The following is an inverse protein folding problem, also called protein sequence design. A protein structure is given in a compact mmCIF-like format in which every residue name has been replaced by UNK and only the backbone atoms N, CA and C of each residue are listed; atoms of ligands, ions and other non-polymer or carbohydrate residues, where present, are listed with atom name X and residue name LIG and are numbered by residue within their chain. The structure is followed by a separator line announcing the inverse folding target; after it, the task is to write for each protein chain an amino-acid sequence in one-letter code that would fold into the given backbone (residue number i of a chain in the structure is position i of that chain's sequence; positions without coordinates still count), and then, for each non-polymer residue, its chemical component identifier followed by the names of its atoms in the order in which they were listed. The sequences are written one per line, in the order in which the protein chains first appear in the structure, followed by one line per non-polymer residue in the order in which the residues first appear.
data_IF_821611019459
#
_entry.id   IF_821611019459
#
_cell.length_a   1.000
_cell.length_b   1.000
_cell.length_c   1.000
_cell.angle_alpha   90.00
_cell.angle_beta   90.00
_cell.angle_gamma   90.00
#
_symmetry.space_group_name_H-M   'P 1'
#
loop_
_entity.id
_entity.type
_entity.pdbx_description
1 polymer ?
#
# COMPACT_ATOMS: atom_id res chain seq x y z
N UNK A 1 4.45 6.78 10.72
CA UNK A 1 4.62 6.12 9.22
C UNK A 1 6.04 5.94 8.97
N UNK A 2 6.10 4.28 8.55
CA UNK A 2 7.42 3.87 8.20
C UNK A 2 7.82 3.71 6.67
N UNK A 3 8.54 4.02 6.25
CA UNK A 3 9.02 4.36 4.70
C UNK A 3 10.41 3.31 4.23
N UNK A 4 9.97 2.43 3.51
CA UNK A 4 10.87 1.38 3.13
C UNK A 4 11.21 1.68 2.04
N UNK A 5 12.62 1.36 1.38
CA UNK A 5 13.08 0.91 0.24
C UNK A 5 13.69 -0.29 -0.01
N UNK A 6 13.46 -1.13 -0.49
CA UNK A 6 13.55 -2.79 -0.20
C UNK A 6 12.98 -3.63 -1.39
N UNK A 7 13.25 -4.92 -1.52
CA UNK A 7 12.93 -6.28 -2.38
C UNK A 7 13.84 -5.88 -3.36
N UNK A 8 12.97 -6.45 -4.32
CA UNK A 8 14.27 -6.52 -5.75
C UNK A 8 13.51 -5.71 -6.49
N UNK A 9 14.33 -5.02 -7.31
CA UNK A 9 13.83 -4.34 -8.77
C UNK A 9 12.58 -5.94 -9.55
N UNK A 10 11.40 -4.86 -10.35
CA UNK A 10 10.78 -5.67 -11.03
C UNK A 10 9.87 -6.88 -10.64
N UNK A 11 10.41 -7.01 -9.20
CA UNK A 11 9.34 -7.98 -8.91
C UNK A 11 7.55 -7.13 -8.28
N UNK A 12 6.48 -8.00 -8.89
CA UNK A 12 5.50 -7.57 -8.37
C UNK A 12 4.62 -8.16 -6.94
N UNK A 13 5.66 -9.21 -6.69
CA UNK A 13 5.08 -9.43 -5.08
C UNK A 13 6.66 -8.95 -4.42
N UNK A 14 6.01 -9.31 -2.76
CA UNK A 14 7.00 -8.91 -2.07
C UNK A 14 7.83 -10.37 -1.40
N UNK A 15 9.01 -9.82 -1.31
CA UNK A 15 9.80 -11.10 -0.65
C UNK A 15 9.12 -11.46 0.41
N UNK A 16 9.62 -12.63 1.62
CA UNK A 16 9.21 -13.35 2.47
C UNK A 16 10.01 -12.58 3.64
N UNK A 17 11.30 -11.66 2.89
CA UNK A 17 12.07 -10.56 4.28
C UNK A 17 11.28 -9.20 4.47
N UNK A 18 10.66 -8.69 2.98
CA UNK A 18 9.54 -7.45 2.88
C UNK A 18 8.45 -7.61 4.04
N UNK A 19 7.56 -8.80 3.74
CA UNK A 19 6.68 -9.32 4.74
C UNK A 19 6.95 -9.58 6.11
N UNK A 20 7.91 -10.03 6.43
CA UNK A 20 8.72 -10.08 8.33
C UNK A 20 8.80 -8.59 7.88
N UNK A 21 9.54 -8.06 7.71
CA UNK A 21 10.40 -6.19 8.15
C UNK A 21 9.42 -5.18 7.96
N UNK A 22 8.21 -5.95 7.47
CA UNK A 22 6.82 -4.47 6.97
C UNK A 22 5.64 -5.32 8.19
N UNK A 23 5.34 -6.65 9.07
CA UNK A 23 4.69 -6.67 9.82
C UNK A 23 5.32 -6.45 11.30
N UNK A 24 6.89 -6.79 11.56
CA UNK A 24 7.53 -6.01 12.44
C UNK A 24 7.29 -4.62 12.98
N UNK A 25 7.25 -3.57 11.82
CA UNK A 25 7.49 -2.69 11.84
C UNK A 25 5.71 -2.04 12.37
N UNK A 26 4.82 -2.80 12.37
CA UNK A 26 3.27 -2.75 12.63
C UNK A 26 3.45 -3.18 14.28
N UNK A 27 4.18 -3.97 14.45
CA UNK A 27 4.21 -5.35 15.61
C UNK A 27 5.12 -4.30 16.34
N UNK A 28 5.24 -3.51 16.17
CA UNK A 28 6.27 -2.01 16.64
C UNK A 28 6.29 -0.99 16.92
N UNK A 29 4.20 -0.91 16.35
CA UNK A 29 3.68 0.88 16.63
C UNK A 29 3.71 1.25 15.56
N UNK A 30 4.33 1.15 14.22
CA UNK A 30 3.74 1.53 13.43
C UNK A 30 2.39 1.99 12.79
N UNK A 31 2.39 3.15 12.39
CA UNK A 31 0.31 3.13 11.63
C UNK A 31 0.24 3.48 10.43
N UNK A 32 1.53 2.76 9.97
CA UNK A 32 1.50 2.80 8.32
C UNK A 32 3.12 2.43 7.58
N UNK A 33 3.14 1.59 6.69
CA UNK A 33 3.97 0.93 5.84
C UNK A 33 3.54 1.05 4.50
N UNK A 34 5.05 1.82 4.26
CA UNK A 34 5.08 2.61 2.62
C UNK A 34 6.46 2.29 2.18
N UNK A 35 6.38 1.27 1.36
CA UNK A 35 7.59 0.32 -0.04
C UNK A 35 7.71 0.95 -0.85
N UNK A 36 8.60 1.12 -1.69
CA UNK A 36 9.22 1.64 -3.02
C UNK A 36 10.90 0.67 -3.25
N UNK A 37 10.85 0.66 -4.34
CA UNK A 37 12.00 0.10 -5.07
C UNK A 37 12.01 -1.00 -6.28
N UNK A 38 10.41 -1.51 -5.83
CA UNK A 38 10.41 -2.14 -6.81
C UNK A 38 10.38 -2.27 -8.83
N UNK A 39 10.18 -1.09 -8.69
CA UNK A 39 9.45 0.04 -9.29
C UNK A 39 8.25 -0.77 -10.18
N UNK A 40 7.63 -1.75 -9.29
CA UNK A 40 6.25 -2.13 -9.85
C UNK A 40 5.17 -2.16 -8.24
N UNK A 41 3.94 -2.17 -8.94
CA UNK A 41 2.78 -1.67 -7.85
C UNK A 41 2.66 -3.09 -6.90
N UNK A 42 3.18 -3.20 -5.99
CA UNK A 42 2.91 -4.65 -4.67
C UNK A 42 2.10 -4.31 -4.28
N UNK A 43 1.27 -6.05 -3.64
CA UNK A 43 0.06 -6.19 -2.70
C UNK A 43 -0.21 -4.67 -1.81
N UNK A 44 -0.84 -4.91 -1.32
CA UNK A 44 -1.34 -4.11 0.36
C UNK A 44 -1.57 -5.02 1.32
N UNK A 45 -1.14 -5.31 2.13
CA UNK A 45 -1.89 -6.29 2.80
C UNK A 45 -2.61 -5.54 4.22
N UNK A 46 -3.31 -5.98 5.05
CA UNK A 46 -4.05 -5.00 6.09
C UNK A 46 -3.67 -6.30 7.23
N UNK A 47 -2.65 -5.96 7.91
CA UNK A 47 -1.88 -6.37 9.24
C UNK A 47 -2.28 -5.95 10.46
N UNK A 48 -3.03 -6.14 11.41
CA UNK A 48 -3.06 -6.39 13.12
C UNK A 48 -3.80 -4.26 12.94
N UNK A 49 -4.61 -3.77 11.81
CA UNK A 49 -4.82 -2.64 11.68
C UNK A 49 -4.73 -1.54 10.96
N UNK A 50 -3.31 -2.21 10.40
CA UNK A 50 -2.58 -1.43 9.51
C UNK A 50 -2.27 -1.77 8.29
N UNK A 51 -2.09 -0.60 7.50
CA UNK A 51 -1.69 -1.02 6.11
C UNK A 51 -0.47 -1.32 5.62
N UNK A 52 -0.27 -2.24 4.94
CA UNK A 52 1.66 -2.11 4.63
C UNK A 52 1.47 -2.34 3.46
N UNK A 53 1.58 -0.89 2.36
CA UNK A 53 1.55 -1.00 0.76
C UNK A 53 3.08 -1.52 0.63
N UNK A 54 3.74 -2.50 0.25
CA UNK A 54 4.85 -3.23 -0.29
C UNK A 54 5.64 -2.48 -1.31
N UNK A 55 4.83 -1.66 -2.29
CA UNK A 55 5.25 -1.06 -3.19
C UNK A 55 4.75 -0.23 -4.09
N UNK A 56 4.60 1.13 -4.22
CA UNK A 56 3.50 2.20 -4.92
C UNK A 56 4.23 2.26 -6.09
N UNK A 57 4.88 1.78 -6.78
CA UNK A 57 5.06 1.24 -8.02
C UNK A 57 5.69 2.85 -8.92
N UNK A 58 5.69 2.97 -10.16
CA UNK A 58 6.59 4.31 -10.25
C UNK A 58 6.09 5.92 -10.79
N UNK A 59 5.50 6.18 -9.67
CA UNK A 59 4.41 7.36 -9.84
C UNK A 59 5.14 8.73 -10.52
N UNK A 60 6.39 8.86 -10.22
CA UNK A 60 7.38 9.92 -10.39
C UNK A 60 8.57 9.70 -10.76
N UNK A 61 9.23 9.21 -12.17
CA UNK A 61 10.33 8.53 -12.51
C UNK A 61 11.30 9.10 -13.67
N UNK A 62 11.74 9.93 -12.62
CA UNK A 62 12.24 11.14 -14.12
C UNK A 62 14.26 10.80 -14.68
N UNK A 63 14.41 9.29 -13.92
CA UNK A 63 15.34 8.83 -14.56
C UNK A 63 15.41 8.24 -15.67
N UNK A 64 14.04 7.65 -15.63
CA UNK A 64 14.03 6.86 -17.25
C UNK A 64 12.61 7.17 -17.80
N UNK A 65 13.07 7.58 -18.97
CA UNK A 65 12.09 8.30 -19.70
C UNK A 65 10.63 7.32 -20.61
N UNK A 66 11.15 6.15 -20.58
CA UNK A 66 10.02 4.93 -21.00
C UNK A 66 10.29 3.78 -19.82
N UNK A 67 10.02 3.65 -18.77
CA UNK A 67 10.28 2.25 -17.65
C UNK A 67 8.90 1.26 -18.32
N UNK A 68 9.76 0.32 -18.09
CA UNK A 68 8.59 -1.13 -18.67
C UNK A 68 7.24 -1.36 -18.00
N UNK A 69 7.24 -0.54 -16.76
CA UNK A 69 5.99 -0.73 -16.47
C UNK A 69 5.71 0.84 -15.71
N UNK A 70 4.65 1.35 -16.31
CA UNK A 70 4.21 2.88 -16.09
C UNK A 70 3.07 2.81 -14.83
N UNK A 71 2.75 1.86 -14.03
CA UNK A 71 1.82 1.45 -13.40
C UNK A 71 2.17 1.89 -11.78
N UNK A 72 0.76 2.87 -11.35
CA UNK A 72 1.26 3.11 -9.84
C UNK A 72 0.14 3.50 -9.39
N UNK A 73 0.01 3.67 -8.10
CA UNK A 73 -1.43 3.42 -7.14
C UNK A 73 -0.79 4.99 -6.06
N UNK A 74 -2.03 6.34 -5.60
CA UNK A 74 -1.64 6.41 -4.43
C UNK A 74 -2.11 6.35 -3.51
N UNK A 75 -1.65 6.08 -2.38
CA UNK A 75 -2.44 5.68 -1.10
C UNK A 75 -2.76 7.23 -0.51
N UNK A 76 -4.40 7.08 0.07
CA UNK A 76 -4.82 8.27 0.75
C UNK A 76 -5.51 7.69 1.81
N UNK A 77 -4.72 8.12 2.71
CA UNK A 77 -5.67 8.03 4.08
C UNK A 77 -5.18 9.22 4.44
N UNK A 78 -6.54 9.20 5.81
CA UNK A 78 -7.35 10.62 6.55
C UNK A 78 -7.47 9.83 7.76
N UNK A 79 -5.96 10.62 8.39
CA UNK A 79 -5.66 10.81 10.58
C UNK A 79 -6.68 11.91 11.45
N UNK A 80 -7.20 11.03 12.05
CA UNK A 80 -8.21 11.81 13.01
C UNK A 80 -7.06 11.77 14.63
N UNK A 81 -6.27 13.02 14.37
CA UNK A 81 -5.35 12.77 15.73
C UNK A 81 -6.63 13.30 16.72
N UNK A 82 -6.71 12.57 17.45
CA UNK A 82 -7.15 12.97 18.75
C UNK A 82 -6.51 14.07 19.79
N UNK A 83 -6.88 15.12 19.26
CA UNK A 83 -6.68 16.21 20.26
C UNK A 83 -7.21 16.04 21.48
N UNK A 84 -6.53 15.44 22.17
CA UNK A 84 -6.70 15.41 23.69
C UNK A 84 -7.56 16.42 24.48
N UNK A 85 -8.53 16.30 24.57
CA UNK A 85 -9.39 17.55 25.44
C UNK A 85 -10.36 16.81 25.71
N UNK A 86 -10.95 15.76 25.51
CA UNK A 86 -11.58 14.34 26.18
C UNK A 86 -11.73 13.31 25.30
N UNK A 87 -11.63 12.27 25.94
CA UNK A 87 -11.99 10.83 26.27
C UNK A 87 -12.91 10.71 25.14
N UNK A 88 -12.08 10.63 23.43
CA UNK A 88 -12.64 9.61 22.73
C UNK A 88 -11.64 9.34 21.82
N UNK A 89 -11.29 7.81 21.35
CA UNK A 89 -10.42 7.92 20.45
C UNK A 89 -11.18 7.24 18.97
N UNK A 90 -11.06 8.64 18.00
CA UNK A 90 -11.42 8.25 17.24
C UNK A 90 -10.99 7.27 16.45
N UNK A 91 -11.19 6.03 15.50
CA UNK A 91 -10.44 5.82 14.20
C UNK A 91 -9.64 6.35 13.23
N UNK A 92 -8.25 5.10 13.44
CA UNK A 92 -7.64 6.46 12.21
C UNK A 92 -8.49 5.39 10.71
N UNK A 93 -8.84 5.89 9.56
CA UNK A 93 -9.52 5.46 8.48
C UNK A 93 -8.34 5.52 7.70
N UNK A 94 -7.74 4.50 7.06
CA UNK A 94 -6.89 4.15 5.94
C UNK A 94 -7.63 3.49 4.52
N UNK A 95 -7.65 4.66 3.78
CA UNK A 95 -8.26 4.39 2.23
C UNK A 95 -7.56 4.43 1.56
N UNK A 96 -7.07 3.18 0.61
CA UNK A 96 -6.30 3.19 -0.56
C UNK A 96 -7.14 3.74 -1.94
N UNK A 97 -6.82 4.95 -2.49
CA UNK A 97 -7.64 5.32 -3.32
C UNK A 97 -6.54 4.91 -4.69
N UNK A 98 -7.46 4.61 -6.15
CA UNK A 98 -7.19 4.03 -7.22
C UNK A 98 -7.27 5.22 -8.01
N UNK A 99 -6.30 6.34 -9.01
CA UNK A 99 -7.10 6.93 -9.24
C UNK A 99 -6.33 6.61 -10.95
N UNK A 100 -7.61 6.73 -12.15
CA UNK A 100 -7.52 6.49 -12.84
C UNK A 100 -9.44 6.13 -13.52
N UNK A 101 -9.76 5.79 -14.88
CA UNK A 101 -11.23 5.60 -14.84
C UNK A 101 -11.37 4.17 -15.94
N UNK A 102 -12.33 3.73 -15.56
CA UNK A 102 -12.82 2.30 -16.77
C UNK A 102 -12.01 1.52 -16.62
N UNK A 103 -11.24 0.80 -18.03
CA UNK A 103 -10.40 -0.34 -17.99
C UNK A 103 -8.98 0.14 -17.65
N UNK A 104 -8.61 1.06 -17.78
CA UNK A 104 -7.17 1.30 -16.89
C UNK A 104 -7.44 1.32 -15.44
N UNK A 105 -7.69 1.73 -14.82
CA UNK A 105 -8.32 1.38 -13.40
C UNK A 105 -8.62 -0.15 -13.22
N UNK A 106 -9.62 -0.63 -13.81
CA UNK A 106 -9.36 -1.86 -13.78
C UNK A 106 -8.54 -3.38 -14.07
N UNK A 107 -8.08 -2.69 -14.63
CA UNK A 107 -6.52 -3.14 -15.02
C UNK A 107 -5.55 -3.21 -14.09
N UNK A 108 -5.52 -2.28 -13.44
CA UNK A 108 -4.70 -2.19 -12.12
C UNK A 108 -5.32 -2.77 -10.78
N UNK A 109 -6.48 -2.96 -10.69
CA UNK A 109 -6.96 -2.95 -9.56
C UNK A 109 -6.78 -4.59 -9.67
N UNK A 110 -6.73 -5.10 -10.87
CA UNK A 110 -6.83 -6.94 -10.86
C UNK A 110 -5.42 -6.81 -10.92
N UNK A 111 -4.42 -5.96 -11.20
CA UNK A 111 -2.94 -6.26 -10.99
C UNK A 111 -2.75 -6.60 -9.71
N UNK A 112 -3.29 -5.61 -8.82
CA UNK A 112 -2.97 -5.51 -7.25
C UNK A 112 -3.16 -6.96 -6.50
N UNK A 113 -4.60 -7.22 -7.02
CA UNK A 113 -5.33 -8.63 -6.64
C UNK A 113 -4.34 -9.37 -6.95
N UNK A 114 -4.16 -9.70 -7.99
CA UNK A 114 -3.62 -11.09 -8.82
C UNK A 114 -1.88 -10.63 -7.63
N UNK A 115 -1.07 -10.08 -7.29
CA UNK A 115 0.21 -9.89 -7.14
C UNK A 115 0.06 -10.52 -5.62
N UNK A 116 -1.10 -9.93 -4.72
CA UNK A 116 -1.23 -10.39 -3.55
C UNK A 116 -2.21 -11.95 -2.91
N UNK A 117 -1.98 -12.62 -3.97
CA UNK A 117 -2.66 -13.93 -3.91
C UNK A 117 -1.45 -14.60 -2.55
N UNK A 118 -0.49 -14.59 -2.53
CA UNK A 118 0.25 -15.23 -1.84
C UNK A 118 0.14 -15.18 -0.50
N UNK A 119 -0.39 -13.54 -0.13
CA UNK A 119 -0.26 -12.88 1.39
C UNK A 119 -1.18 -13.54 2.45
N UNK A 120 -1.24 -13.57 3.20
CA UNK A 120 -2.07 -14.24 4.27
C UNK A 120 -3.50 -12.62 4.36
N UNK A 121 -2.92 -11.57 4.70
CA UNK A 121 -3.90 -10.84 5.04
C UNK A 121 -3.74 -9.67 3.87
N UNK A 122 -3.99 -10.06 2.63
CA UNK A 122 -3.97 -8.92 1.88
C UNK A 122 -5.02 -8.60 1.28
N UNK A 123 -5.23 -7.52 0.62
CA UNK A 123 -6.51 -6.52 0.74
C UNK A 123 -6.83 -6.94 -0.70
N UNK A 124 -8.10 -7.55 -0.75
CA UNK A 124 -8.65 -8.60 -2.28
C UNK A 124 -9.50 -7.33 -2.85
N UNK A 125 -10.43 -6.80 -2.16
CA UNK A 125 -11.09 -5.39 -2.96
C UNK A 125 -10.89 -3.81 -3.29
N UNK A 126 -11.15 -3.50 -3.89
CA UNK A 126 -10.56 -2.00 -4.70
C UNK A 126 -11.91 -1.32 -5.42
N UNK A 127 -11.77 -0.18 -5.02
CA UNK A 127 -11.29 0.53 -3.94
C UNK A 127 -12.05 0.17 -2.59
N UNK A 128 -11.05 0.56 -1.40
CA UNK A 128 -11.69 0.06 -0.34
C UNK A 128 -12.59 1.66 -0.17
N UNK A 129 -14.11 1.12 0.27
CA UNK A 129 -14.83 2.01 0.43
C UNK A 129 -14.93 2.42 2.07
N UNK A 130 -15.45 3.35 2.29
CA UNK A 130 -15.21 4.31 3.70
C UNK A 130 -16.52 3.65 4.60
N UNK A 131 -15.74 3.12 5.48
CA UNK A 131 -16.96 3.06 6.69
C UNK A 131 -17.02 4.14 7.73
N UNK A 132 -18.15 4.72 7.88
CA UNK A 132 -18.29 5.99 8.93
C UNK A 132 -18.26 5.52 10.08
#
# INVERSE_FOLDING_TARGET
IVSFHWGNEKDYSPTQNQIKMGRLAVDSGADLVLGHHSHRMNPIEYYNGVYICYSLGNFCFAGNSKPSDMSSFMFQTRWRIPIRISSRTDRNDFTPTVFGDGAARDAVLTTLKNNGKSLEYVVSEYPLEWKE
#
